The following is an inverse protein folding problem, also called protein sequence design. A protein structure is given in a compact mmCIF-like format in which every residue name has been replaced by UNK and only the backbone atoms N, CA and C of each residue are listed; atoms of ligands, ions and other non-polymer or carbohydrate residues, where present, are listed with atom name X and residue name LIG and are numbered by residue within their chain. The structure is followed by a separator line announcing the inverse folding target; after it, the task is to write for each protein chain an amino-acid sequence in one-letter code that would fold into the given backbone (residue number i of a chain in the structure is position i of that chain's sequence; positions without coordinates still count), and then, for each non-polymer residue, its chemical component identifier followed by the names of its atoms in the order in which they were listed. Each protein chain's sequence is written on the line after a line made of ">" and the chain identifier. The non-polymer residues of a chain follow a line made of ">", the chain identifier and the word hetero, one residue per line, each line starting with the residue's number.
data_IF_046778124737
#
_entry.id   IF_046778124737
#
_cell.length_a   1.000
_cell.length_b   1.000
_cell.length_c   1.000
_cell.angle_alpha   90.00
_cell.angle_beta   90.00
_cell.angle_gamma   90.00
#
_symmetry.space_group_name_H-M   'P 1'
#
loop_
_entity.id
_entity.type
_entity.pdbx_description
1 polymer ?
#
# COMPACT_ATOMS: atom_id res chain seq x y z
N UNK A 1 0.14 -10.48 0.14
CA UNK A 1 0.47 -11.46 0.56
C UNK A 1 -1.31 -12.00 0.88
N UNK A 2 -2.43 -11.02 1.04
CA UNK A 2 -3.84 -11.19 1.22
C UNK A 2 -4.43 -11.29 -0.65
N UNK A 3 -3.58 -10.58 -1.02
CA UNK A 3 -3.79 -11.13 -3.02
C UNK A 3 -3.52 -12.61 -3.32
N UNK A 4 -2.85 -13.21 -2.60
CA UNK A 4 -2.09 -14.71 -2.74
C UNK A 4 -3.09 -15.66 -2.08
N UNK A 5 -3.72 -15.23 -0.91
CA UNK A 5 -4.31 -15.73 0.17
C UNK A 5 -5.76 -15.60 -0.79
N UNK A 6 -6.44 -14.80 -1.87
CA UNK A 6 -7.74 -14.62 -2.06
C UNK A 6 -7.74 -15.51 -3.52
N UNK A 7 -6.30 -15.65 -4.29
CA UNK A 7 -6.16 -16.17 -5.09
C UNK A 7 -6.21 -17.46 -4.76
N UNK A 8 -5.58 -18.16 -3.84
CA UNK A 8 -5.35 -19.34 -3.31
C UNK A 8 -7.03 -19.83 -2.92
N UNK A 9 -7.52 -18.89 -2.47
CA UNK A 9 -9.33 -19.11 -1.97
C UNK A 9 -10.34 -19.21 -3.17
N UNK A 10 -9.75 -19.07 -4.39
CA UNK A 10 -10.66 -19.77 -5.54
C UNK A 10 -10.79 -20.54 -5.88
N UNK A 11 -9.77 -21.50 -5.71
CA UNK A 11 -9.58 -22.74 -6.10
C UNK A 11 -9.47 -23.67 -5.02
N UNK A 12 -9.31 -23.44 -3.66
CA UNK A 12 -9.71 -24.27 -2.40
C UNK A 12 -10.91 -24.49 -2.14
N UNK A 13 -11.84 -23.03 -2.29
CA UNK A 13 -13.47 -23.05 -1.96
C UNK A 13 -13.25 -22.95 -0.11
N UNK A 14 -12.39 -22.87 0.67
CA UNK A 14 -12.42 -22.35 1.88
C UNK A 14 -12.58 -21.23 2.44
N UNK A 15 -13.41 -21.50 3.49
CA UNK A 15 -14.29 -19.83 3.94
C UNK A 15 -13.15 -19.12 4.70
N UNK A 16 -11.98 -20.18 5.50
CA UNK A 16 -11.18 -19.53 6.22
C UNK A 16 -9.92 -18.40 5.27
N UNK A 17 -9.93 -18.87 4.21
CA UNK A 17 -9.00 -18.03 3.06
C UNK A 17 -9.49 -17.05 2.82
N UNK A 18 -10.95 -17.35 2.16
CA UNK A 18 -11.84 -15.93 1.91
C UNK A 18 -11.36 -14.88 3.20
N UNK A 19 -11.82 -15.24 4.65
CA UNK A 19 -12.07 -14.38 5.36
C UNK A 19 -10.61 -13.60 6.20
N UNK A 20 -9.54 -14.62 5.85
CA UNK A 20 -8.26 -14.15 6.45
C UNK A 20 -7.97 -13.19 4.82
N UNK A 21 -8.00 -13.32 4.08
CA UNK A 21 -7.59 -13.02 2.78
C UNK A 21 -8.17 -11.33 2.47
N UNK A 22 -9.87 -11.26 3.16
CA UNK A 22 -10.91 -10.05 3.64
C UNK A 22 -9.81 -9.20 4.32
N UNK A 23 -10.13 -10.05 5.82
CA UNK A 23 -9.36 -9.35 6.94
C UNK A 23 -7.64 -8.01 6.10
N UNK A 24 -6.96 -8.99 5.88
CA UNK A 24 -6.17 -8.47 5.23
C UNK A 24 -6.06 -7.04 4.20
N UNK A 25 -6.94 -7.26 3.75
CA UNK A 25 -7.31 -6.15 2.91
C UNK A 25 -7.71 -5.22 3.73
N UNK A 26 -8.60 -4.94 4.30
CA UNK A 26 -9.00 -3.86 5.62
C UNK A 26 -8.45 -3.65 6.31
N UNK A 27 -7.28 -4.98 7.20
CA UNK A 27 -6.08 -4.04 8.13
C UNK A 27 -4.80 -3.25 6.93
N UNK A 28 -4.51 -3.61 5.86
CA UNK A 28 -3.59 -3.29 4.83
C UNK A 28 -4.13 -1.71 4.30
N UNK A 29 -6.04 -1.57 4.25
CA UNK A 29 -6.25 -0.15 3.59
C UNK A 29 -6.12 0.50 4.89
N UNK A 30 -6.18 0.36 6.32
CA UNK A 30 -6.59 1.17 6.93
C UNK A 30 -5.45 1.28 7.77
N UNK A 31 -3.76 0.61 7.26
CA UNK A 31 -2.37 0.97 7.57
C UNK A 31 -2.14 1.61 6.57
N UNK A 32 -2.40 1.65 5.48
CA UNK A 32 -2.21 2.52 4.21
C UNK A 32 -2.69 3.92 4.66
N UNK A 33 -3.37 4.44 4.59
CA UNK A 33 -3.96 5.36 5.25
C UNK A 33 -3.29 6.61 6.71
N UNK A 34 -3.02 5.42 7.71
CA UNK A 34 -2.30 5.80 9.22
C UNK A 34 -0.91 6.52 7.86
N UNK A 35 -0.67 5.39 7.79
CA UNK A 35 1.21 5.97 6.22
C UNK A 35 1.35 6.59 6.10
N UNK A 36 0.40 7.12 5.30
CA UNK A 36 -0.05 8.64 4.32
C UNK A 36 -0.23 9.55 5.34
N UNK A 37 -0.90 9.49 6.50
CA UNK A 37 -1.52 10.72 7.25
C UNK A 37 0.21 10.89 8.36
N UNK A 38 1.24 9.83 8.74
CA UNK A 38 2.35 10.23 9.06
C UNK A 38 3.23 10.86 8.52
N UNK A 39 3.29 10.39 7.00
CA UNK A 39 3.92 10.81 6.02
C UNK A 39 3.98 12.23 5.90
N UNK A 40 2.33 12.78 5.45
CA UNK A 40 2.39 13.89 5.48
C UNK A 40 2.68 15.42 6.52
N UNK A 41 2.79 14.47 8.16
CA UNK A 41 3.25 15.41 8.86
C UNK A 41 4.67 15.48 8.82
N UNK A 42 5.50 14.65 8.00
CA UNK A 42 7.26 14.47 8.00
C UNK A 42 7.25 15.23 6.52
N UNK A 43 6.54 15.48 5.62
CA UNK A 43 6.63 16.14 4.60
C UNK A 43 7.27 17.48 4.48
N UNK A 44 6.67 18.15 5.41
CA UNK A 44 7.24 19.78 5.52
C UNK A 44 8.88 20.09 6.28
N UNK A 45 9.27 18.70 6.60
CA UNK A 45 10.76 18.60 7.08
C UNK A 45 11.75 17.63 6.25
N UNK A 46 10.94 16.70 5.32
CA UNK A 46 12.04 16.15 4.41
C UNK A 46 12.14 16.58 3.25
N UNK A 47 11.11 17.63 2.86
CA UNK A 47 10.78 17.92 1.57
C UNK A 47 12.43 19.26 1.57
N UNK A 48 12.67 19.27 2.43
CA UNK A 48 13.70 20.40 2.40
C UNK A 48 15.03 19.77 2.75
N UNK A 49 15.12 18.55 3.02
CA UNK A 49 16.74 18.16 3.22
C UNK A 49 17.00 17.19 1.92
N UNK A 50 16.28 16.82 1.07
CA UNK A 50 16.17 16.07 -0.34
C UNK A 50 16.42 16.98 -0.94
N UNK A 51 17.68 16.30 -2.22
CA UNK A 51 17.68 17.09 -2.73
C UNK A 51 16.98 17.13 -4.44
N UNK A 52 16.11 16.07 -4.87
CA UNK A 52 15.31 16.07 -6.01
C UNK A 52 13.55 15.70 -5.07
N UNK A 53 13.12 16.97 -5.02
CA UNK A 53 11.68 16.86 -4.11
C UNK A 53 10.49 15.97 -5.03
N UNK A 54 10.70 16.27 -6.45
CA UNK A 54 10.26 15.05 -7.47
C UNK A 54 9.64 13.70 -7.46
N UNK A 55 10.80 13.20 -6.86
CA UNK A 55 10.67 12.19 -6.59
C UNK A 55 9.85 11.42 -5.20
N UNK A 56 9.89 12.72 -4.01
CA UNK A 56 8.95 12.50 -2.59
C UNK A 56 7.76 12.65 -3.37
N UNK A 57 7.02 13.52 -4.45
CA UNK A 57 5.61 13.68 -4.74
C UNK A 57 5.43 12.15 -5.54
N UNK A 58 6.44 11.75 -6.40
CA UNK A 58 6.01 10.98 -7.37
C UNK A 58 5.48 9.97 -6.03
N UNK A 59 6.60 9.39 -5.06
CA UNK A 59 6.11 8.33 -4.06
C UNK A 59 4.89 8.59 -2.94
N UNK A 60 4.33 9.90 -2.78
CA UNK A 60 3.22 10.62 -2.16
C UNK A 60 2.20 10.48 -3.16
N UNK A 61 1.77 10.90 -4.38
CA UNK A 61 0.79 10.19 -5.13
C UNK A 61 0.61 9.11 -5.23
N UNK A 62 2.11 8.23 -5.83
CA UNK A 62 1.35 6.55 -5.64
C UNK A 62 0.86 6.42 -4.18
N UNK A 63 1.53 6.60 -3.26
CA UNK A 63 0.51 6.27 -1.64
C UNK A 63 -1.01 6.47 -2.05
N UNK A 64 -0.94 8.00 -2.48
CA UNK A 64 -2.34 8.22 -2.30
C UNK A 64 -3.30 6.77 -3.78
N UNK A 65 -2.66 7.03 -5.04
CA UNK A 65 -3.46 5.96 -5.60
C UNK A 65 -3.66 4.42 -5.14
N UNK A 66 -2.95 4.26 -4.45
CA UNK A 66 -2.75 2.60 -3.71
C UNK A 66 -3.53 2.65 -2.84
N UNK A 67 -3.61 3.57 -1.95
CA UNK A 67 -4.92 3.81 -1.28
C UNK A 67 -6.43 3.69 -1.63
N UNK A 68 -6.41 4.43 -2.67
CA UNK A 68 -8.18 4.55 -3.21
C UNK A 68 -8.45 3.72 -3.71
N UNK A 69 -7.26 2.61 -4.38
CA UNK A 69 -7.52 1.04 -5.06
C UNK A 69 -7.85 0.39 -4.18
N UNK A 70 -7.33 0.45 -2.66
CA UNK A 70 -7.25 -0.53 -1.76
C UNK A 70 -9.06 -0.12 -1.13
N UNK A 71 -9.17 0.66 -0.92
CA UNK A 71 -10.59 1.21 -0.58
C UNK A 71 -11.67 0.98 -0.98
N UNK A 72 -11.22 1.33 -2.79
CA UNK A 72 -12.48 0.95 -3.58
C UNK A 72 -12.58 -1.34 -3.24
N UNK A 73 -11.69 -1.17 -3.06
CA UNK A 73 -11.32 -2.72 -3.33
C UNK A 73 -12.24 -3.19 -1.97
N UNK A 74 -11.72 -3.04 -0.75
CA UNK A 74 -12.16 -2.97 0.66
C UNK A 74 -13.60 -2.94 0.51
N UNK A 75 -14.48 -2.06 -0.06
CA UNK A 75 -15.78 -1.34 0.17
C UNK A 75 -16.71 -2.87 -0.87
N UNK A 76 -16.07 -2.71 -1.98
CA UNK A 76 -15.94 -3.97 -3.06
C UNK A 76 -16.40 -5.01 -2.57
N UNK A 77 -15.53 -5.83 -1.44
CA UNK A 77 -15.41 -6.70 -0.90
C UNK A 77 -16.59 -6.94 0.45
N UNK A 78 -16.70 -5.79 0.77
CA UNK A 78 -17.35 -5.57 1.97
C UNK A 78 -18.98 -6.37 1.53
N UNK A 79 -19.45 -5.16 0.50
CA UNK A 79 -20.47 -4.96 -0.37
C UNK A 79 -21.07 -6.44 -0.34
N UNK A 80 -19.79 -7.37 -1.30
CA UNK A 80 -20.06 -9.02 -1.48
C UNK A 80 -20.68 -9.54 -0.36
N UNK A 81 -19.72 -9.24 0.44
CA UNK A 81 -20.44 -10.15 1.57
C UNK A 81 -21.02 -10.24 2.44
N UNK A 82 -21.87 -8.68 2.66
CA UNK A 82 -22.88 -8.30 2.77
C UNK A 82 -23.98 -8.62 2.09
N UNK A 83 -24.30 -9.43 0.82
CA UNK A 83 -24.99 -9.79 -0.05
C UNK A 83 -26.00 -9.19 -0.40
N UNK A 84 -25.48 -7.63 -0.64
CA UNK A 84 -25.91 -6.11 -1.33
C UNK A 84 -26.22 -6.42 -3.24
N UNK A 85 -25.08 -7.44 -3.18
CA UNK A 85 -24.87 -7.69 -4.75
C UNK A 85 -24.96 -9.14 -5.15
N UNK A 86 -26.17 -9.73 -5.23
CA UNK A 86 -26.78 -10.98 -4.90
C UNK A 86 -26.76 -11.32 -6.84
N UNK A 87 -27.00 -10.83 -7.89
CA UNK A 87 -26.64 -10.99 -9.08
C UNK A 87 -25.29 -11.44 -10.17
N UNK A 88 -24.39 -10.39 -9.34
CA UNK A 88 -22.44 -11.01 -9.92
C UNK A 88 -21.57 -10.95 -8.92
N UNK A 89 -22.05 -11.78 -8.11
CA UNK A 89 -20.97 -11.85 -6.89
C UNK A 89 -19.52 -12.51 -7.38
N UNK A 90 -19.65 -13.66 -8.64
CA UNK A 90 -18.25 -14.26 -8.94
C UNK A 90 -17.26 -13.18 -10.01
N UNK A 91 -17.99 -12.17 -10.38
CA UNK A 91 -17.72 -10.84 -11.32
C UNK A 91 -16.96 -9.75 -10.65
N UNK A 92 -18.15 -9.79 -9.22
CA UNK A 92 -17.21 -8.73 -8.39
C UNK A 92 -16.10 -9.32 -7.73
N UNK A 93 -15.91 -10.65 -7.16
CA UNK A 93 -14.98 -11.00 -6.53
C UNK A 93 -14.01 -11.07 -7.38
N UNK A 94 -14.08 -11.64 -8.70
CA UNK A 94 -13.02 -11.73 -10.37
C UNK A 94 -12.43 -10.02 -10.40
N UNK A 95 -13.29 -9.00 -10.03
CA UNK A 95 -12.73 -7.63 -10.24
C UNK A 95 -11.84 -6.87 -8.74
N UNK A 96 -12.24 -7.66 -7.41
CA UNK A 96 -11.35 -7.40 -6.07
C UNK A 96 -10.15 -7.87 -6.20
N UNK A 97 -10.20 -9.31 -6.75
CA UNK A 97 -8.81 -9.92 -7.02
C UNK A 97 -7.93 -9.01 -7.77
N UNK A 98 -8.54 -8.71 -9.29
CA UNK A 98 -7.85 -8.04 -9.84
C UNK A 98 -7.39 -6.70 -9.67
N UNK A 99 -7.76 -5.58 -8.49
CA UNK A 99 -7.89 -4.34 -8.06
C UNK A 99 -6.57 -4.89 -7.27
N UNK A 100 -6.51 -5.92 -6.27
CA UNK A 100 -5.65 -6.29 -5.15
C UNK A 100 -4.37 -6.88 -6.07
N UNK A 101 -4.29 -7.17 -6.94
CA UNK A 101 -2.65 -7.29 -8.00
C UNK A 101 -2.02 -6.79 -8.30
N UNK A 102 -3.40 -5.62 -9.09
CA UNK A 102 -3.03 -4.24 -9.49
C UNK A 102 -1.93 -3.67 -8.48
N UNK A 103 -2.75 -3.57 -7.26
CA UNK A 103 -2.79 -2.72 -6.25
C UNK A 103 -1.20 -3.24 -5.46
N UNK A 104 -1.28 -4.59 -5.58
CA UNK A 104 0.47 -4.94 -4.81
C UNK A 104 1.56 -4.84 -6.34
N UNK A 105 1.28 -5.14 -7.52
CA UNK A 105 2.22 -4.00 -8.25
C UNK A 105 2.66 -2.73 -7.79
N UNK A 106 1.98 -2.11 -7.93
CA UNK A 106 2.01 -0.22 -7.50
C UNK A 106 2.70 -0.42 -6.51
N UNK A 107 2.38 -1.25 -5.19
CA UNK A 107 2.80 -1.31 -3.60
C UNK A 107 4.65 -1.52 -3.88
N UNK A 108 4.98 -2.50 -4.60
CA UNK A 108 6.53 -2.49 -5.06
C UNK A 108 6.96 -1.59 -5.52
N UNK A 109 6.19 -0.91 -6.68
CA UNK A 109 6.80 0.48 -7.50
C UNK A 109 7.08 1.50 -6.40
N UNK A 110 5.88 1.84 -5.48
CA UNK A 110 6.28 2.56 -4.32
C UNK A 110 7.55 2.32 -3.60
N UNK A 111 7.70 1.20 -3.21
CA UNK A 111 8.53 0.83 -2.12
C UNK A 111 10.15 1.46 -2.84
N UNK A 112 9.96 0.59 -4.42
CA UNK A 112 11.49 1.08 -4.87
C UNK A 112 11.66 2.80 -5.00
N UNK A 113 10.93 3.28 -4.71
CA UNK A 113 10.55 5.10 -5.00
C UNK A 113 10.73 5.56 -3.72
N UNK A 114 10.23 4.60 -2.22
CA UNK A 114 10.85 4.72 -0.90
C UNK A 114 12.06 4.69 -0.72
N UNK A 115 12.87 3.38 -1.44
CA UNK A 115 14.14 2.88 -1.35
C UNK A 115 14.89 4.09 -2.18
N UNK A 116 14.57 4.87 -2.55
CA UNK A 116 15.17 5.63 -3.78
C UNK A 116 15.59 6.87 -2.81
N UNK A 117 14.12 7.25 -2.27
CA UNK A 117 14.56 8.14 -0.99
C UNK A 117 15.28 8.53 -0.29
N UNK A 118 15.98 7.22 0.51
CA UNK A 118 16.33 7.21 1.66
C UNK A 118 17.68 6.44 1.01
N UNK A 119 17.89 5.85 0.40
CA UNK A 119 19.17 5.60 0.34
C UNK A 119 20.28 6.43 -0.94
N UNK A 120 19.23 7.30 -2.07
CA UNK A 120 20.31 8.15 -2.97
C UNK A 120 20.01 8.99 -2.44
N UNK A 121 19.11 9.83 -1.52
CA UNK A 121 18.92 11.12 -0.94
C UNK A 121 18.82 11.24 0.59
N UNK A 122 19.01 10.43 1.47
CA UNK A 122 19.28 10.35 2.79
C UNK A 122 18.06 11.33 3.64
N UNK A 123 16.50 11.04 2.81
CA UNK A 123 15.61 10.94 3.61
C UNK A 123 14.97 10.21 4.51
N UNK A 124 14.97 11.54 5.51
CA UNK A 124 14.90 10.79 6.73
C UNK A 124 16.11 10.31 7.76
N UNK A 125 17.21 9.92 7.23
CA UNK A 125 18.41 9.75 7.87
C UNK A 125 19.70 10.92 8.00
N UNK A 126 20.23 10.99 9.52
CA UNK A 126 21.37 12.00 9.50
C UNK A 126 22.48 11.08 8.67
N UNK A 127 23.26 12.02 7.73
CA UNK A 127 24.74 11.56 7.33
C UNK A 127 25.48 12.07 7.91
N UNK A 128 26.65 10.73 8.24
CA UNK A 128 27.78 11.11 9.09
C UNK A 128 28.33 12.53 8.29
N UNK A 129 29.58 12.84 8.95
CA UNK A 129 30.32 14.04 8.21
C UNK A 129 31.75 12.75 7.67
N UNK A 130 32.36 13.12 6.73
CA UNK A 130 33.32 12.67 5.95
C UNK A 130 34.22 11.85 6.65
N UNK A 131 34.79 12.37 8.09
CA UNK A 131 35.49 11.97 8.82
C UNK A 131 34.93 10.87 10.27
N UNK A 132 33.73 10.99 10.04
CA UNK A 132 32.60 10.07 10.94
C UNK A 132 32.75 11.04 12.47
N UNK A 133 33.12 12.33 12.66
CA UNK A 133 33.18 11.95 13.69
C UNK A 133 32.15 12.70 14.49
N UNK A 134 31.81 11.95 15.43
CA UNK A 134 30.32 12.27 15.95
C UNK A 134 29.35 11.06 16.38
N UNK A 135 29.53 10.17 15.57
CA UNK A 135 29.05 8.61 15.34
C UNK A 135 29.87 7.70 16.28
N UNK A 136 28.37 7.58 17.64
CA UNK A 136 29.02 6.83 19.03
C UNK A 136 28.12 5.67 19.00
#
# INVERSE_FOLDING_TARGET
>A
MGTLLKLIAIFVKKQFLTSSGSLLLYLGTITAWIAIYTGDLADGRVSRSICDPTVLKSHENMAYYLAYIFSVASILDLSIISDKLPGFKKIWTAVVVTLMLIGSGMLTYMGDLGASLVYQQAAGVSVPPADCKGFE
#
